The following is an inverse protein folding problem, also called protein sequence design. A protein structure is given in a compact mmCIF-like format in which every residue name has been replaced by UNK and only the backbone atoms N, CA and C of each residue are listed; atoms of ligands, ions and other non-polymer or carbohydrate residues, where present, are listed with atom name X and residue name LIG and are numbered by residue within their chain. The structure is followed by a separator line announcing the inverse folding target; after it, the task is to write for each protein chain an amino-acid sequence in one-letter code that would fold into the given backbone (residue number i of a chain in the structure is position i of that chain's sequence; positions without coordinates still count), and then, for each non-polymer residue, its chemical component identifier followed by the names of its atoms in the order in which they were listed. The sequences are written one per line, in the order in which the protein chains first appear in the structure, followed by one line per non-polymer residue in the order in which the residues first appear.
data_IF_698690405405
#
_entry.id   IF_698690405405
#
_cell.length_a   1.000
_cell.length_b   1.000
_cell.length_c   1.000
_cell.angle_alpha   90.00
_cell.angle_beta   90.00
_cell.angle_gamma   90.00
#
_symmetry.space_group_name_H-M   'P 1'
#
loop_
_entity.id
_entity.type
_entity.pdbx_description
1 polymer ?
#
# COMPACT_ATOMS: atom_id res chain seq x y z
N UNK A 1 -23.34 49.71 -11.48
CA UNK A 1 -23.93 48.03 -11.73
C UNK A 1 -23.06 47.48 -12.62
N UNK A 2 -22.79 47.80 -13.71
CA UNK A 2 -21.73 46.77 -14.59
C UNK A 2 -20.68 46.59 -13.71
N UNK A 3 -19.70 47.62 -13.40
CA UNK A 3 -18.33 48.09 -12.88
C UNK A 3 -17.96 47.44 -11.79
N UNK A 4 -19.14 47.12 -10.76
CA UNK A 4 -19.83 46.37 -9.48
C UNK A 4 -19.83 44.83 -9.61
N UNK A 5 -20.09 44.02 -10.36
CA UNK A 5 -20.26 42.62 -11.14
C UNK A 5 -19.26 42.12 -11.65
N UNK A 6 -18.25 42.98 -12.29
CA UNK A 6 -16.92 42.58 -12.83
C UNK A 6 -15.85 42.71 -11.21
N UNK A 7 -15.24 43.35 -10.25
CA UNK A 7 -14.90 43.30 -9.23
C UNK A 7 -15.19 42.05 -8.27
N UNK A 8 -16.70 41.48 -8.26
CA UNK A 8 -17.20 39.99 -7.71
C UNK A 8 -16.60 38.92 -8.59
N UNK A 9 -16.24 38.94 -9.06
CA UNK A 9 -15.49 38.13 -10.73
C UNK A 9 -14.24 38.21 -10.23
N UNK A 10 -13.49 38.46 -9.74
CA UNK A 10 -12.00 38.96 -9.62
C UNK A 10 -11.56 37.74 -8.29
N UNK A 11 -12.33 37.98 -7.33
CA UNK A 11 -12.11 37.68 -5.49
C UNK A 11 -12.44 35.99 -5.48
N UNK A 12 -13.64 35.67 -6.41
CA UNK A 12 -13.73 34.65 -6.41
C UNK A 12 -12.87 33.47 -7.33
N UNK A 13 -12.34 33.49 -8.08
CA UNK A 13 -10.95 32.71 -8.36
C UNK A 13 -9.55 32.69 -7.59
N UNK A 14 -9.49 32.95 -6.63
CA UNK A 14 -8.24 33.13 -6.01
C UNK A 14 -8.28 32.02 -5.27
N UNK A 15 -9.52 31.44 -4.69
CA UNK A 15 -9.56 29.70 -3.56
C UNK A 15 -9.68 29.02 -4.28
N UNK A 16 -9.56 28.51 -5.24
CA UNK A 16 -9.56 27.31 -6.39
C UNK A 16 -7.94 26.83 -6.20
N UNK A 17 -7.24 27.10 -5.84
CA UNK A 17 -5.73 26.77 -5.54
C UNK A 17 -5.01 25.89 -4.65
N UNK A 18 -6.13 25.35 -3.83
CA UNK A 18 -5.47 25.10 -2.48
C UNK A 18 -6.32 23.56 -2.52
N UNK A 19 -6.26 22.83 -3.81
CA UNK A 19 -6.44 20.89 -3.66
C UNK A 19 -5.17 20.79 -3.73
N UNK A 20 -3.68 20.91 -2.73
CA UNK A 20 -3.35 19.35 -2.00
C UNK A 20 -3.51 18.64 -2.38
N UNK A 21 -3.34 17.40 -3.97
CA UNK A 21 -3.51 16.30 -3.25
C UNK A 21 -2.89 15.52 -2.37
N UNK A 22 -3.08 15.34 -1.22
CA UNK A 22 -2.55 14.44 -0.23
C UNK A 22 -1.91 12.90 -1.00
N UNK A 23 -0.76 12.74 -1.41
CA UNK A 23 -0.71 11.52 -2.03
C UNK A 23 -0.21 10.94 -0.64
N UNK A 24 -0.83 9.80 -0.26
CA UNK A 24 -0.93 8.64 0.92
C UNK A 24 0.35 8.26 0.44
N UNK A 25 1.90 7.82 1.14
CA UNK A 25 2.83 7.22 1.40
C UNK A 25 2.72 5.79 0.67
N UNK A 26 2.90 4.98 0.15
CA UNK A 26 2.97 3.76 -0.31
C UNK A 26 3.10 2.81 0.56
N UNK A 27 2.15 2.38 1.06
CA UNK A 27 1.82 0.88 2.57
C UNK A 27 3.27 0.44 2.37
N UNK A 28 4.23 0.01 3.26
CA UNK A 28 5.47 -0.92 3.37
C UNK A 28 4.74 -2.18 3.46
N UNK A 29 5.31 -3.28 2.50
CA UNK A 29 4.46 -4.90 2.54
C UNK A 29 5.90 -5.98 2.79
N UNK A 30 6.16 -6.63 3.94
CA UNK A 30 7.55 -7.70 3.89
C UNK A 30 6.49 -9.11 3.59
N UNK A 31 7.19 -9.48 2.53
CA UNK A 31 6.67 -11.02 1.98
C UNK A 31 7.75 -12.05 2.51
N UNK A 32 7.92 -12.88 3.40
CA UNK A 32 8.34 -13.92 3.87
C UNK A 32 8.04 -15.18 3.32
N UNK A 33 9.03 -15.69 2.08
CA UNK A 33 8.17 -16.96 1.82
C UNK A 33 9.29 -17.94 1.40
N UNK A 34 8.65 -19.19 1.93
CA UNK A 34 9.70 -20.47 1.33
C UNK A 34 10.72 -20.54 0.07
N UNK A 35 11.64 -20.55 0.33
CA UNK A 35 12.40 -20.06 -0.82
C UNK A 35 11.76 -21.27 -1.76
N UNK A 36 11.27 -22.40 -1.82
CA UNK A 36 11.03 -23.71 -2.54
C UNK A 36 9.34 -23.23 -3.17
N UNK A 37 8.65 -22.62 -2.73
CA UNK A 37 7.21 -22.25 -3.69
C UNK A 37 7.31 -20.83 -4.25
N UNK A 38 7.03 -21.29 -5.41
CA UNK A 38 7.26 -20.47 -6.70
C UNK A 38 6.19 -19.83 -6.88
N UNK A 39 4.65 -20.18 -6.64
CA UNK A 39 3.51 -19.09 -6.54
C UNK A 39 3.62 -17.63 -5.46
N UNK A 40 4.58 -17.64 -4.39
CA UNK A 40 4.16 -16.73 -4.13
C UNK A 40 5.21 -15.40 -4.43
N UNK A 41 6.06 -15.73 -5.45
CA UNK A 41 6.42 -14.41 -5.85
C UNK A 41 5.21 -13.69 -6.80
N UNK A 42 4.10 -14.32 -7.62
CA UNK A 42 2.96 -14.00 -8.10
C UNK A 42 2.31 -12.70 -7.30
N UNK A 43 2.10 -13.52 -5.70
CA UNK A 43 1.61 -12.89 -4.96
C UNK A 43 2.00 -11.38 -4.69
N UNK A 44 3.53 -11.32 -4.61
CA UNK A 44 4.27 -9.95 -4.01
C UNK A 44 4.03 -9.15 -5.40
N UNK A 45 3.94 -9.76 -6.88
CA UNK A 45 3.79 -8.54 -7.78
C UNK A 45 2.31 -8.03 -7.65
N UNK A 46 1.39 -8.85 -7.21
CA UNK A 46 0.27 -8.18 -7.14
C UNK A 46 0.05 -7.34 -5.99
N UNK A 47 1.07 -7.11 -5.34
CA UNK A 47 1.00 -6.33 -4.02
C UNK A 47 1.70 -4.88 -4.75
N UNK A 48 2.47 -5.39 -5.36
CA UNK A 48 3.42 -4.03 -6.47
C UNK A 48 2.32 -3.59 -7.16
N UNK A 49 1.35 -4.22 -7.85
CA UNK A 49 0.29 -3.57 -8.56
C UNK A 49 -0.33 -3.15 -8.37
N UNK A 50 -0.54 -2.83 -6.65
CA UNK A 50 -1.95 -2.02 -5.60
C UNK A 50 -0.94 -0.99 -4.91
N UNK A 51 0.10 -1.01 -5.75
CA UNK A 51 0.87 0.61 -4.71
C UNK A 51 1.01 -0.17 -3.27
N UNK A 52 1.59 -1.42 -3.20
CA UNK A 52 2.14 -1.49 -2.15
C UNK A 52 3.91 -1.27 -2.18
N UNK A 53 4.66 -1.01 -1.36
CA UNK A 53 6.24 -1.12 -1.08
C UNK A 53 6.70 -2.35 -0.74
N UNK A 54 7.14 -3.36 -1.40
CA UNK A 54 6.98 -4.59 -0.80
C UNK A 54 8.40 -4.98 -0.93
N UNK A 55 8.78 -5.89 0.10
CA UNK A 55 10.23 -6.40 0.46
C UNK A 55 9.98 -7.32 0.46
N UNK A 56 10.35 -8.90 -0.40
CA UNK A 56 10.45 -10.12 -0.67
C UNK A 56 11.60 -10.79 0.02
N UNK A 57 11.57 -11.63 1.05
CA UNK A 57 12.46 -12.03 2.02
C UNK A 57 12.12 -13.83 1.88
N UNK A 58 13.16 -14.40 1.52
CA UNK A 58 13.07 -16.09 1.49
C UNK A 58 13.40 -16.01 2.91
N UNK A 59 12.48 -17.57 3.16
CA UNK A 59 13.21 -17.91 4.76
C UNK A 59 12.51 -19.56 4.76
N UNK A 60 13.10 -20.47 5.35
CA UNK A 60 12.89 -21.70 5.74
C UNK A 60 12.22 -21.65 6.95
N UNK A 61 11.70 -20.72 7.93
CA UNK A 61 10.92 -20.50 9.16
C UNK A 61 9.61 -19.41 8.68
N UNK A 62 8.64 -19.60 7.80
CA UNK A 62 7.67 -18.86 7.54
C UNK A 62 6.74 -19.53 8.40
N UNK A 63 6.88 -20.76 8.92
CA UNK A 63 5.65 -21.86 9.28
C UNK A 63 6.23 -21.16 10.43
N UNK A 64 7.29 -21.61 11.79
CA UNK A 64 7.55 -21.02 12.82
C UNK A 64 7.31 -19.74 13.02
N UNK A 65 8.07 -18.69 12.03
CA UNK A 65 7.41 -17.56 11.87
C UNK A 65 5.47 -17.02 12.56
N UNK A 66 4.57 -17.49 11.30
CA UNK A 66 3.52 -17.60 11.51
C UNK A 66 2.74 -17.97 12.83
N UNK A 67 3.79 -19.03 13.22
CA UNK A 67 3.32 -19.28 14.58
C UNK A 67 3.68 -18.65 15.92
N UNK A 68 4.91 -17.91 15.77
CA UNK A 68 4.73 -17.39 16.48
C UNK A 68 4.30 -15.79 16.65
N UNK A 69 3.42 -15.62 15.62
CA UNK A 69 2.62 -14.26 15.12
C UNK A 69 1.33 -14.56 15.69
N UNK A 70 0.96 -15.51 16.04
CA UNK A 70 -0.11 -16.15 16.45
C UNK A 70 -1.18 -17.14 15.80
N UNK A 71 -0.77 -16.86 14.55
CA UNK A 71 -1.79 -17.66 13.10
C UNK A 71 -1.85 -19.26 13.60
N UNK A 72 -2.87 -19.51 13.91
CA UNK A 72 -3.69 -21.07 13.58
C UNK A 72 -2.90 -21.82 12.73
N UNK A 73 -2.60 -23.17 13.35
CA UNK A 73 -2.13 -24.25 12.25
C UNK A 73 -2.57 -24.09 11.03
N UNK A 74 -4.11 -24.36 10.59
CA UNK A 74 -4.68 -24.76 9.92
C UNK A 74 -4.73 -23.28 8.72
N UNK A 75 -4.32 -21.97 9.16
CA UNK A 75 -4.27 -20.92 8.30
C UNK A 75 -2.67 -20.26 8.56
N UNK A 76 -1.26 -21.63 8.47
CA UNK A 76 -0.56 -21.25 7.87
C UNK A 76 -0.16 -21.48 6.22
N UNK A 77 0.92 -20.87 5.54
CA UNK A 77 1.06 -21.10 4.26
C UNK A 77 1.97 -20.90 3.78
N UNK A 78 2.76 -21.13 2.82
CA UNK A 78 3.80 -21.28 2.03
C UNK A 78 4.64 -19.49 2.39
N UNK A 79 4.03 -18.47 2.53
CA UNK A 79 4.49 -17.34 3.11
C UNK A 79 3.92 -16.50 4.18
N UNK A 80 4.03 -15.16 4.74
CA UNK A 80 3.50 -14.48 6.09
C UNK A 80 3.80 -13.09 5.15
N UNK A 81 3.14 -12.04 5.16
CA UNK A 81 3.02 -10.55 4.80
C UNK A 81 3.06 -10.19 6.25
N UNK A 82 3.62 -9.12 6.49
CA UNK A 82 3.35 -7.66 7.49
C UNK A 82 3.40 -6.47 6.71
N UNK A 83 2.18 -6.29 7.45
CA UNK A 83 2.28 -4.72 6.16
C UNK A 83 2.35 -3.64 7.76
#
# INVERSE_FOLDING_TARGET
MKRFFAFMLTLGLATMSLSGHSHANPLQAKVYKDPNCGCCAIYADYLVARDYEVEVIESDQVVQMSRMMGIPEEMQGCHLTMI
#
